data_IF_183744050697
#
_entry.id   IF_183744050697
#
_cell.length_a   1.000
_cell.length_b   1.000
_cell.length_c   1.000
_cell.angle_alpha   90.00
_cell.angle_beta   90.00
_cell.angle_gamma   90.00
#
_symmetry.space_group_name_H-M   'P 1'
#
loop_
_entity.id
_entity.type
_entity.pdbx_description
1 polymer ?
#
# COMPACT_ATOMS: atom_id res chain seq x y z
N UNK A 1 29.84 13.52 -1.39
CA UNK A 1 28.28 13.31 -0.54
C UNK A 1 27.70 12.21 -1.16
N UNK A 2 26.76 11.03 -0.60
CA UNK A 2 25.86 10.60 -1.30
C UNK A 2 25.22 11.26 -1.57
N UNK A 3 23.71 11.08 -2.48
CA UNK A 3 22.27 11.89 -2.91
C UNK A 3 21.67 11.56 -1.20
N UNK A 4 21.45 10.66 -0.53
CA UNK A 4 20.59 10.79 0.79
C UNK A 4 21.41 11.87 1.74
N UNK A 5 22.28 11.80 1.76
CA UNK A 5 23.10 13.21 2.66
C UNK A 5 23.32 14.35 2.05
N UNK A 6 22.78 14.91 0.86
CA UNK A 6 22.97 15.80 0.45
C UNK A 6 21.20 16.22 0.51
N UNK A 7 19.97 15.48 0.63
CA UNK A 7 18.63 15.75 0.66
C UNK A 7 18.91 16.39 2.60
N UNK A 8 19.57 15.36 3.32
CA UNK A 8 19.46 15.58 4.41
C UNK A 8 19.89 16.83 4.31
N UNK A 9 20.72 17.64 4.25
CA UNK A 9 21.81 18.45 4.25
C UNK A 9 20.92 19.81 3.68
N UNK A 10 20.21 19.62 2.45
CA UNK A 10 19.11 20.38 1.87
C UNK A 10 17.75 20.67 3.16
N UNK A 11 17.54 19.42 3.43
CA UNK A 11 16.06 19.64 4.20
C UNK A 11 16.71 20.26 5.92
N UNK A 12 17.78 20.04 6.35
CA UNK A 12 18.52 20.50 7.37
C UNK A 12 18.36 22.60 6.92
N UNK A 13 18.60 22.64 5.64
CA UNK A 13 18.95 24.14 5.50
C UNK A 13 18.09 24.77 5.11
N UNK A 14 16.70 24.55 4.60
CA UNK A 14 15.80 25.31 4.18
C UNK A 14 14.22 24.69 4.71
N UNK A 15 14.12 24.54 6.06
CA UNK A 15 13.07 24.44 6.71
C UNK A 15 11.99 25.09 6.79
N UNK A 16 10.82 25.41 6.63
CA UNK A 16 9.77 26.06 7.69
C UNK A 16 10.25 26.83 8.66
N UNK A 17 10.87 26.38 9.51
CA UNK A 17 11.24 26.64 10.60
C UNK A 17 12.41 27.75 10.48
N UNK A 18 12.75 28.09 9.76
CA UNK A 18 14.27 28.83 9.48
C UNK A 18 13.41 30.03 9.05
N UNK A 19 13.44 31.40 10.04
CA UNK A 19 12.43 32.80 9.63
C UNK A 19 12.94 33.49 8.51
N UNK A 20 14.75 33.17 8.06
CA UNK A 20 15.40 34.78 7.02
C UNK A 20 16.05 33.34 6.08
N UNK A 21 15.53 32.85 5.08
CA UNK A 21 16.09 32.49 3.93
C UNK A 21 15.96 33.31 2.90
N UNK A 22 17.51 34.00 2.87
CA UNK A 22 18.20 34.81 1.90
C UNK A 22 18.78 33.95 0.48
N UNK A 23 18.93 34.92 -0.49
CA UNK A 23 19.49 35.00 -1.80
C UNK A 23 20.65 33.91 -1.25
N UNK A 24 21.77 34.57 -0.61
CA UNK A 24 23.17 33.66 -0.30
C UNK A 24 22.82 32.10 0.15
N UNK A 25 22.18 31.95 0.90
CA UNK A 25 21.75 30.74 1.96
C UNK A 25 21.20 29.90 -0.02
N UNK A 26 20.27 30.13 -0.27
CA UNK A 26 20.10 29.70 -1.80
C UNK A 26 20.39 28.71 -3.01
N UNK A 27 22.04 30.34 -3.16
CA UNK A 27 23.14 30.13 -3.34
C UNK A 27 23.82 28.71 -3.40
N UNK A 28 23.89 28.97 -2.07
CA UNK A 28 25.22 28.10 -1.88
C UNK A 28 24.74 26.67 -1.29
N UNK A 29 23.56 26.12 -1.14
CA UNK A 29 22.21 25.23 -1.06
C UNK A 29 22.20 24.60 -2.80
N UNK A 30 22.23 25.50 -3.71
CA UNK A 30 22.11 25.03 -5.24
C UNK A 30 23.59 24.54 -5.36
N UNK A 31 24.85 25.61 -5.65
CA UNK A 31 25.84 25.49 -5.91
C UNK A 31 26.37 24.50 -5.53
N UNK A 32 26.96 24.86 -4.35
CA UNK A 32 27.96 23.96 -3.39
C UNK A 32 27.37 22.57 -2.69
N UNK A 33 25.89 22.53 -2.24
CA UNK A 33 25.15 21.40 -1.51
C UNK A 33 24.92 20.03 -3.21
N UNK A 34 23.94 21.13 -3.68
CA UNK A 34 23.23 20.06 -4.80
C UNK A 34 24.70 19.87 -5.52
N UNK A 35 24.59 20.43 -6.54
CA UNK A 35 25.55 20.93 -7.94
C UNK A 35 26.90 19.93 -8.23
N UNK A 36 27.34 20.36 -7.01
CA UNK A 36 28.41 19.90 -6.43
C UNK A 36 28.84 18.90 -6.31
N UNK A 37 27.70 18.37 -5.14
CA UNK A 37 27.56 16.67 -5.01
C UNK A 37 26.99 15.64 -5.67
N UNK A 38 25.75 16.63 -6.77
CA UNK A 38 25.60 15.47 -7.32
C UNK A 38 25.67 15.67 -9.05
N UNK A 39 27.09 15.63 -9.04
CA UNK A 39 27.81 15.48 -10.29
C UNK A 39 27.62 16.39 -11.45
N UNK A 40 26.86 17.50 -11.16
CA UNK A 40 27.08 18.50 -12.51
C UNK A 40 28.33 19.36 -12.38
N UNK A 41 28.83 19.92 -12.84
CA UNK A 41 29.89 20.26 -12.98
C UNK A 41 29.97 21.83 -13.39
N UNK A 42 29.21 22.35 -13.94
CA UNK A 42 28.95 24.23 -14.38
C UNK A 42 27.09 24.05 -14.35
N UNK A 43 26.79 25.65 -14.20
CA UNK A 43 25.78 26.09 -14.66
C UNK A 43 25.83 27.13 -15.94
N UNK A 44 24.72 27.25 -16.82
CA UNK A 44 24.96 27.75 -18.36
C UNK A 44 24.12 29.36 -17.58
N UNK A 45 23.45 29.78 -16.70
CA UNK A 45 23.18 30.89 -16.31
C UNK A 45 22.58 30.79 -15.10
N UNK A 46 22.47 32.04 -14.28
CA UNK A 46 22.07 32.35 -13.27
C UNK A 46 20.70 33.21 -13.34
N UNK A 47 19.50 33.27 -12.92
CA UNK A 47 18.31 34.71 -13.29
C UNK A 47 17.75 34.72 -12.19
N UNK A 48 18.00 36.01 -11.62
CA UNK A 48 17.84 36.51 -10.28
C UNK A 48 16.34 37.55 -10.42
N UNK A 49 15.07 36.71 -10.50
CA UNK A 49 13.86 37.26 -10.66
C UNK A 49 13.70 38.04 -9.40
N UNK A 50 12.73 39.29 -9.49
CA UNK A 50 11.64 39.88 -8.29
C UNK A 50 10.97 38.86 -7.85
N UNK A 51 10.61 37.71 -8.11
CA UNK A 51 9.66 36.35 -7.32
C UNK A 51 10.53 35.27 -7.27
N UNK A 52 11.71 35.12 -7.59
CA UNK A 52 12.54 33.82 -7.80
C UNK A 52 13.60 33.96 -8.45
N UNK A 53 14.62 32.54 -7.61
CA UNK A 53 16.20 32.47 -8.04
C UNK A 53 15.63 31.55 -9.18
N UNK A 54 16.60 31.61 -9.93
CA UNK A 54 16.27 30.34 -11.48
C UNK A 54 17.43 30.14 -11.69
N UNK A 55 18.13 28.84 -12.01
CA UNK A 55 19.61 28.41 -12.07
C UNK A 55 19.12 27.15 -13.34
N UNK A 56 19.96 27.85 -14.37
CA UNK A 56 20.36 26.53 -15.53
C UNK A 56 20.82 26.35 -15.74
N UNK A 57 20.63 24.78 -16.07
CA UNK A 57 22.56 23.50 -16.44
C UNK A 57 21.76 22.87 -17.69
N UNK A 58 23.06 23.11 -18.33
CA UNK A 58 22.85 22.05 -20.01
C UNK A 58 21.58 22.78 -20.51
N UNK A 59 20.83 23.46 -20.85
CA UNK A 59 20.15 23.60 -21.28
C UNK A 59 18.53 23.01 -21.47
N UNK A 60 18.68 21.88 -20.26
CA UNK A 60 17.46 20.77 -20.57
C UNK A 60 17.23 20.58 -18.70
N UNK A 61 17.61 21.33 -17.48
CA UNK A 61 17.59 21.13 -16.41
C UNK A 61 17.79 22.29 -15.74
N UNK A 62 16.51 22.70 -14.94
CA UNK A 62 16.19 24.05 -14.25
C UNK A 62 16.05 23.54 -12.84
N UNK A 63 16.98 24.74 -12.04
CA UNK A 63 16.12 24.57 -10.79
C UNK A 63 15.46 26.23 -10.27
N UNK A 64 14.64 25.64 -9.27
CA UNK A 64 13.95 27.46 -9.30
C UNK A 64 13.54 27.36 -7.66
N UNK A 65 13.41 28.42 -7.01
CA UNK A 65 13.50 28.74 -5.76
C UNK A 65 12.24 29.96 -5.81
N UNK A 66 11.35 30.31 -4.93
CA UNK A 66 10.25 31.30 -5.37
C UNK A 66 10.60 31.49 -3.61
N UNK A 67 10.33 32.79 -3.32
CA UNK A 67 10.59 33.53 -2.19
C UNK A 67 9.23 33.04 -1.37
N UNK A 68 8.17 33.70 -1.13
CA UNK A 68 6.88 33.42 -0.91
C UNK A 68 6.13 32.80 -1.41
N UNK A 69 5.91 31.65 -2.53
CA UNK A 69 4.66 31.16 -2.71
C UNK A 69 4.46 29.97 -2.27
N UNK A 70 3.06 29.83 -2.14
CA UNK A 70 3.07 27.92 -1.67
C UNK A 70 3.32 27.57 -2.71
N UNK A 71 3.26 25.66 -2.04
CA UNK A 71 3.62 24.66 -3.06
C UNK A 71 3.22 24.79 -4.48
N UNK A 72 1.52 24.68 -4.35
CA UNK A 72 0.84 24.85 -5.66
C UNK A 72 0.97 25.85 -6.35
N UNK A 73 1.36 27.34 -6.08
CA UNK A 73 1.05 28.21 -6.92
C UNK A 73 2.94 28.33 -7.23
N UNK A 74 3.64 28.05 -6.47
CA UNK A 74 5.22 27.78 -7.31
C UNK A 74 5.46 26.68 -8.28
N UNK A 75 4.45 25.39 -8.02
CA UNK A 75 4.58 24.30 -9.11
C UNK A 75 3.91 24.30 -10.27
N UNK A 76 3.03 25.64 -10.09
CA UNK A 76 2.31 25.93 -11.86
C UNK A 76 2.73 27.20 -12.29
N UNK A 77 3.95 27.80 -11.64
CA UNK A 77 4.70 28.80 -12.31
C UNK A 77 5.81 28.10 -13.18
N UNK A 78 6.60 27.31 -12.30
CA UNK A 78 7.73 26.21 -12.69
C UNK A 78 7.33 25.92 -13.73
N UNK A 79 6.23 24.80 -13.78
CA UNK A 79 5.36 24.20 -14.93
C UNK A 79 5.60 24.97 -16.29
N UNK A 80 4.89 26.53 -16.49
CA UNK A 80 5.06 27.39 -17.37
C UNK A 80 6.09 27.57 -17.93
N UNK A 81 6.84 27.65 -16.98
CA UNK A 81 8.94 28.39 -17.36
C UNK A 81 9.28 26.72 -18.27
N UNK A 82 8.94 25.97 -17.66
CA UNK A 82 9.51 24.72 -18.59
C UNK A 82 8.82 24.33 -19.24
N UNK A 83 7.77 24.29 -19.70
CA UNK A 83 6.82 24.41 -20.99
C UNK A 83 7.30 25.30 -22.57
N UNK A 84 7.93 26.24 -21.98
CA UNK A 84 8.21 27.19 -22.64
C UNK A 84 9.76 26.90 -23.18
N UNK A 85 10.49 25.52 -23.23
CA UNK A 85 11.64 25.36 -23.10
C UNK A 85 11.66 23.90 -24.16
N UNK A 86 12.99 23.79 -24.14
CA UNK A 86 12.90 22.53 -25.35
C UNK A 86 12.32 21.23 -24.73
N UNK A 87 11.93 19.96 -25.62
CA UNK A 87 11.41 18.82 -25.21
C UNK A 87 12.18 18.32 -24.09
N UNK A 88 11.91 17.72 -23.24
CA UNK A 88 12.71 17.14 -21.87
C UNK A 88 13.27 17.77 -21.12
N UNK A 89 12.91 18.86 -21.01
CA UNK A 89 13.47 20.18 -20.18
C UNK A 89 12.99 19.23 -18.62
N UNK A 90 13.84 18.86 -17.86
CA UNK A 90 13.80 18.88 -16.17
C UNK A 90 13.08 20.36 -15.71
N UNK A 91 12.78 20.18 -14.80
CA UNK A 91 12.47 21.70 -13.90
C UNK A 91 11.95 21.06 -12.27
N UNK A 92 13.51 21.16 -11.43
CA UNK A 92 13.45 21.16 -10.03
C UNK A 92 13.04 21.96 -9.02
N UNK A 93 11.59 22.44 -8.58
CA UNK A 93 11.76 22.74 -7.58
C UNK A 93 12.03 22.47 -5.85
N UNK A 94 12.58 24.31 -6.01
CA UNK A 94 13.35 23.83 -4.20
C UNK A 94 12.36 24.47 -3.63
N UNK A 95 12.07 24.31 -1.97
CA UNK A 95 10.98 24.97 -1.36
C UNK A 95 11.03 24.56 0.03
N UNK A 96 10.52 25.53 0.77
CA UNK A 96 10.60 24.96 2.57
C UNK A 96 10.07 23.97 2.77
N UNK A 97 9.25 23.23 2.15
CA UNK A 97 8.76 22.05 2.41
C UNK A 97 8.90 21.20 1.93
N UNK A 98 9.77 20.98 0.64
CA UNK A 98 10.46 19.87 0.21
C UNK A 98 11.22 20.05 -1.43
N UNK A 99 11.23 19.00 -1.75
CA UNK A 99 11.90 18.88 -3.28
C UNK A 99 10.74 18.28 -3.73
N UNK A 100 10.49 19.15 -5.47
CA UNK A 100 9.68 18.32 -6.27
C UNK A 100 10.79 18.49 -7.75
N UNK A 101 10.40 17.04 -8.51
CA UNK A 101 11.30 17.00 -9.63
C UNK A 101 9.80 17.04 -11.06
N UNK A 102 9.92 18.11 -12.01
CA UNK A 102 9.19 17.86 -13.34
C UNK A 102 9.66 17.54 -14.44
N UNK A 103 9.10 17.32 -15.22
CA UNK A 103 9.29 16.80 -17.14
C UNK A 103 8.55 17.28 -17.73
N UNK A 104 8.87 18.41 -18.96
CA UNK A 104 8.14 19.32 -20.06
C UNK A 104 7.42 18.06 -20.60
N UNK A 105 8.02 17.32 -20.88
CA UNK A 105 7.15 15.97 -22.28
C UNK A 105 6.74 15.13 -21.55
N UNK A 106 5.77 15.24 -20.36
CA UNK A 106 4.81 14.45 -19.96
C UNK A 106 4.01 14.85 -20.49
N UNK A 107 2.99 14.10 -21.40
CA UNK A 107 1.74 13.92 -22.09
C UNK A 107 0.65 14.47 -20.98
N UNK A 108 -0.35 15.30 -21.06
CA UNK A 108 -1.59 16.26 -20.16
C UNK A 108 -2.66 15.81 -21.30
N UNK A 109 -3.76 15.30 -21.04
CA UNK A 109 -4.93 15.64 -21.76
C UNK A 109 -6.04 16.73 -21.15
N UNK A 110 -6.01 17.60 -22.06
CA UNK A 110 -6.80 19.02 -21.52
C UNK A 110 -8.53 18.60 -21.51
N UNK A 111 -8.64 18.93 -20.04
CA UNK A 111 -9.66 19.55 -19.50
C UNK A 111 -10.10 17.90 -18.35
N UNK A 112 -8.93 17.26 -18.35
CA UNK A 112 -9.28 15.88 -17.33
C UNK A 112 -8.83 16.80 -16.29
N UNK A 113 -9.08 15.73 -15.08
CA UNK A 113 -8.88 15.82 -13.15
C UNK A 113 -7.52 16.27 -13.45
N UNK A 114 -7.05 16.70 -11.95
CA UNK A 114 -5.78 17.41 -11.39
C UNK A 114 -4.99 15.60 -11.59
N UNK A 115 -5.13 14.78 -11.44
CA UNK A 115 -4.65 13.54 -11.39
C UNK A 115 -4.31 13.24 -12.27
N UNK A 116 -4.44 13.63 -13.96
CA UNK A 116 -4.02 13.15 -15.44
C UNK A 116 -3.73 14.35 -15.95
N UNK A 117 -3.37 15.61 -15.30
CA UNK A 117 -2.84 16.75 -16.13
C UNK A 117 -1.68 17.70 -14.76
N UNK A 118 -0.96 16.60 -14.09
CA UNK A 118 0.11 16.99 -13.17
C UNK A 118 1.14 16.31 -14.33
N UNK A 119 2.42 16.91 -14.30
CA UNK A 119 3.48 16.80 -14.89
C UNK A 119 5.05 16.63 -13.50
N UNK A 120 4.51 16.26 -12.68
CA UNK A 120 5.18 16.04 -11.50
C UNK A 120 5.54 14.53 -11.53
N UNK A 121 6.93 14.06 -12.07
CA UNK A 121 7.88 12.56 -11.17
C UNK A 121 7.89 12.39 -9.90
N UNK A 122 8.61 13.14 -8.90
CA UNK A 122 8.58 12.78 -7.61
C UNK A 122 8.43 14.24 -6.74
N UNK A 123 7.75 13.42 -5.58
CA UNK A 123 7.67 14.97 -4.43
C UNK A 123 8.53 14.33 -3.34
N UNK A 124 9.09 14.79 -2.94
CA UNK A 124 10.18 14.80 -1.46
C UNK A 124 9.23 16.11 -0.57
N UNK A 125 8.45 15.81 0.03
CA UNK A 125 7.90 16.59 1.35
C UNK A 125 8.98 16.28 2.28
N UNK A 126 9.76 17.49 3.38
CA UNK A 126 10.58 17.65 4.47
C UNK A 126 9.58 16.78 5.62
N UNK A 127 8.16 16.69 5.16
CA UNK A 127 7.54 16.28 6.81
C UNK A 127 7.28 14.74 6.69
N UNK A 128 7.89 14.19 5.54
CA UNK A 128 7.15 12.52 5.19
C UNK A 128 8.36 11.90 4.46
N UNK A 129 8.35 10.68 4.31
CA UNK A 129 9.77 9.96 3.90
C UNK A 129 9.10 9.59 2.43
N UNK A 130 8.02 10.67 1.89
CA UNK A 130 7.68 10.00 0.21
C UNK A 130 9.14 10.57 -0.50
N UNK A 131 9.04 9.80 -1.53
CA UNK A 131 10.30 9.34 -2.73
C UNK A 131 12.11 9.88 -2.09
N UNK A 132 11.98 9.91 -0.96
CA UNK A 132 13.69 10.33 -0.47
C UNK A 132 14.10 9.53 -1.05
N UNK A 133 14.20 7.78 -1.28
CA UNK A 133 14.91 6.79 -2.07
C UNK A 133 15.10 7.17 -3.40
N UNK A 134 14.26 7.96 -3.98
CA UNK A 134 14.28 8.24 -5.65
C UNK A 134 15.21 9.81 -5.48
N UNK A 135 15.55 10.11 -4.59
CA UNK A 135 16.55 11.49 -5.17
C UNK A 135 17.58 11.66 -5.50
N UNK A 136 18.35 10.43 -5.66
CA UNK A 136 19.57 9.47 -6.30
C UNK A 136 19.44 9.72 -7.88
N UNK A 137 18.30 9.99 -8.24
CA UNK A 137 17.91 9.69 -10.07
C UNK A 137 17.73 11.56 -10.43
N UNK A 138 18.17 12.42 -9.22
CA UNK A 138 18.75 13.86 -9.78
C UNK A 138 19.51 14.33 -10.16
N UNK A 139 20.75 13.36 -9.73
CA UNK A 139 22.24 13.14 -10.24
C UNK A 139 22.66 13.32 -12.01
N UNK A 140 23.35 14.58 -12.27
CA UNK A 140 23.81 14.71 -13.86
C UNK A 140 23.62 13.44 -14.48
N UNK A 141 24.22 12.08 -13.98
CA UNK A 141 24.25 10.71 -14.57
C UNK A 141 23.09 10.43 -14.77
N UNK A 142 22.21 10.31 -14.06
CA UNK A 142 20.72 9.81 -13.97
C UNK A 142 19.80 11.18 -14.80
N UNK A 143 19.84 11.99 -14.81
CA UNK A 143 19.16 12.73 -15.97
C UNK A 143 19.28 13.13 -17.13
N UNK A 144 20.97 13.61 -16.99
CA UNK A 144 21.05 13.90 -18.34
C UNK A 144 22.23 12.90 -19.53
N UNK A 145 22.86 11.98 -18.37
CA UNK A 145 23.96 11.22 -19.52
C UNK A 145 23.31 9.59 -19.81
N UNK A 146 22.60 9.06 -18.68
CA UNK A 146 21.92 7.99 -18.75
C UNK A 146 20.77 8.01 -19.51
N UNK A 147 20.28 9.16 -18.43
CA UNK A 147 18.48 9.68 -18.90
C UNK A 147 17.71 8.71 -17.57
N UNK A 148 18.40 8.06 -16.97
CA UNK A 148 17.38 6.43 -16.21
C UNK A 148 15.96 7.53 -15.71
N UNK A 149 16.23 8.53 -15.38
CA UNK A 149 14.98 9.06 -14.32
C UNK A 149 13.76 9.16 -15.63
N UNK A 150 14.07 9.23 -17.06
CA UNK A 150 12.76 8.57 -17.97
C UNK A 150 11.85 7.65 -17.81
N UNK A 151 12.31 6.47 -16.89
CA UNK A 151 11.88 5.53 -16.38
C UNK A 151 10.49 5.67 -15.72
N UNK A 152 10.76 7.02 -14.38
CA UNK A 152 9.45 7.38 -14.13
C UNK A 152 8.57 8.59 -14.38
N UNK A 153 9.43 9.29 -15.58
CA UNK A 153 8.69 10.18 -16.42
C UNK A 153 7.45 9.76 -17.17
N UNK A 154 7.83 8.06 -17.44
CA UNK A 154 7.31 7.48 -18.60
C UNK A 154 5.86 7.06 -17.75
N UNK A 155 6.30 6.90 -16.45
CA UNK A 155 5.05 6.32 -15.58
C UNK A 155 3.84 7.25 -15.43
N UNK A 156 4.73 8.48 -15.73
CA UNK A 156 3.48 9.73 -15.14
C UNK A 156 2.65 9.82 -16.13
N UNK A 157 3.74 9.76 -17.53
CA UNK A 157 2.74 9.72 -18.85
C UNK A 157 1.78 8.96 -18.93
N UNK A 158 2.17 7.29 -18.58
CA UNK A 158 1.05 6.48 -18.43
C UNK A 158 0.41 7.10 -17.86
N UNK A 159 0.06 7.08 -16.89
CA UNK A 159 -1.04 7.65 -15.64
C UNK A 159 -1.99 8.80 -15.90
N UNK A 160 -1.35 9.73 -16.90
CA UNK A 160 -1.76 11.04 -17.47
C UNK A 160 -2.74 10.29 -18.85
N UNK A 161 -2.48 9.26 -19.65
CA UNK A 161 -3.07 8.91 -21.19
C UNK A 161 -3.32 7.16 -21.23
N UNK A 162 -2.99 6.36 -20.15
CA UNK A 162 -3.43 4.99 -20.88
C UNK A 162 -3.75 4.37 -18.97
N UNK A 163 -3.71 5.00 -18.29
CA UNK A 163 -4.23 4.25 -17.07
C UNK A 163 -5.56 4.33 -17.00
N UNK A 164 -6.53 3.23 -16.87
CA UNK A 164 -8.09 2.98 -17.07
C UNK A 164 -8.84 2.73 -15.61
N UNK A 165 -7.70 2.68 -14.26
CA UNK A 165 -7.92 2.27 -13.25
C UNK A 165 -8.40 3.60 -12.63
N UNK A 166 -9.13 2.92 -11.42
CA UNK A 166 -9.10 3.82 -10.11
C UNK A 166 -8.10 4.79 -9.32
N UNK A 167 -8.28 6.33 -9.04
CA UNK A 167 -7.49 6.95 -8.40
C UNK A 167 -6.41 5.99 -7.47
N UNK A 168 -7.40 5.26 -6.51
CA UNK A 168 -7.06 4.50 -5.36
C UNK A 168 -6.26 3.44 -5.26
N UNK A 169 -6.39 3.14 -6.57
CA UNK A 169 -5.21 1.70 -7.36
C UNK A 169 -3.61 2.38 -7.92
N UNK A 170 -3.67 3.48 -8.13
CA UNK A 170 -2.94 3.81 -8.96
C UNK A 170 -1.45 3.96 -7.84
N UNK A 171 -1.72 3.90 -6.95
CA UNK A 171 -0.25 4.44 -5.60
C UNK A 171 -0.26 2.93 -5.76
N UNK A 172 -0.86 1.92 -5.37
CA UNK A 172 -0.05 0.04 -5.55
C UNK A 172 0.58 0.37 -7.24
N UNK A 173 0.17 0.52 -7.81
CA UNK A 173 0.47 0.17 -9.47
C UNK A 173 1.89 0.91 -9.87
N UNK A 174 2.10 2.52 -9.31
CA UNK A 174 2.99 3.07 -9.22
C UNK A 174 4.26 3.50 -8.17
N UNK A 175 3.62 2.75 -7.38
CA UNK A 175 5.14 1.97 -6.25
C UNK A 175 5.48 1.01 -6.51
N UNK A 176 4.51 -0.17 -6.70
CA UNK A 176 5.35 -1.40 -7.66
C UNK A 176 6.17 -0.90 -8.91
N UNK A 177 5.89 -0.25 -9.62
CA UNK A 177 6.77 -0.01 -11.30
C UNK A 177 8.07 0.83 -10.31
N UNK A 178 7.82 1.51 -9.86
CA UNK A 178 9.27 2.49 -9.44
C UNK A 178 10.25 1.68 -8.58
N UNK A 179 9.65 0.58 -7.75
CA UNK A 179 10.59 -0.20 -7.40
C UNK A 179 11.27 -1.75 -8.06
N UNK A 180 10.25 -1.43 -9.34
CA UNK A 180 11.05 -2.72 -9.66
C UNK A 180 11.84 -1.81 -10.80
N UNK A 181 11.36 -0.50 -11.66
CA UNK A 181 12.54 0.12 -12.28
C UNK A 181 14.02 0.97 -11.29
N UNK A 182 13.89 1.46 -10.51
CA UNK A 182 14.38 1.30 -9.34
C UNK A 182 15.82 0.34 -8.89
N UNK A 183 15.45 -1.30 -8.49
CA UNK A 183 15.91 -2.10 -9.21
C UNK A 183 16.46 -2.68 -10.29
N UNK A 184 15.90 -2.64 -11.55
CA UNK A 184 16.75 -2.48 -12.52
C UNK A 184 17.79 -1.53 -13.41
N UNK A 185 17.48 -0.33 -12.84
CA UNK A 185 18.67 0.55 -12.61
C UNK A 185 20.38 -0.22 -11.97
N UNK A 186 19.83 -0.41 -10.89
CA UNK A 186 20.97 -0.10 -10.46
C UNK A 186 21.08 -1.80 -10.76
N UNK A 187 21.32 -2.80 -10.83
CA UNK A 187 21.85 -3.93 -10.34
C UNK A 187 21.55 -4.80 -12.32
N UNK A 188 20.57 -4.18 -13.18
CA UNK A 188 20.64 -4.76 -14.79
C UNK A 188 21.04 -3.95 -15.58
N UNK A 189 20.71 -3.13 -15.63
CA UNK A 189 20.97 -1.48 -16.24
C UNK A 189 22.33 -1.54 -16.42
N UNK A 190 23.04 -2.14 -17.49
CA UNK A 190 24.36 -1.74 -17.65
C UNK A 190 24.47 -0.58 -19.03
N UNK A 191 23.71 0.22 -19.22
CA UNK A 191 24.10 1.25 -20.37
C UNK A 191 25.75 1.72 -20.55
N UNK A 192 27.05 0.99 -19.84
CA UNK A 192 28.23 2.04 -19.79
C UNK A 192 29.16 0.98 -19.50
N UNK A 193 28.83 -0.68 -19.45
CA UNK A 193 30.09 -1.44 -19.41
C UNK A 193 31.12 -1.65 -21.05
N UNK A 194 29.99 -1.75 -21.89
CA UNK A 194 30.93 -1.32 -22.68
C UNK A 194 30.97 -0.77 -24.55
N UNK A 195 32.08 -0.07 -23.77
CA UNK A 195 33.01 0.99 -24.89
C UNK A 195 32.36 0.40 -26.56
N UNK A 196 32.50 1.13 -27.51
CA UNK A 196 32.06 0.89 -28.92
C UNK A 196 30.22 -0.12 -29.56
N UNK A 197 29.76 0.58 -28.37
CA UNK A 197 27.97 0.80 -29.23
C UNK A 197 27.72 2.04 -28.99
N UNK A 198 27.81 2.91 -30.26
CA UNK A 198 27.35 4.18 -30.51
C UNK A 198 26.13 3.54 -30.38
N UNK A 199 25.10 4.15 -29.39
CA UNK A 199 23.59 3.92 -29.44
C UNK A 199 22.89 4.29 -30.27
N UNK A 200 22.94 3.16 -31.94
CA UNK A 200 21.90 3.50 -33.28
C UNK A 200 20.92 4.77 -32.09
N UNK A 201 20.40 5.50 -32.54
CA UNK A 201 19.45 6.57 -32.64
C UNK A 201 18.11 5.97 -32.33
N UNK A 202 17.51 4.45 -32.92
CA UNK A 202 16.63 3.79 -32.82
C UNK A 202 16.28 2.89 -31.69
N UNK A 203 17.17 2.31 -30.66
CA UNK A 203 16.53 0.86 -29.60
C UNK A 203 15.67 1.74 -28.33
N UNK A 204 14.62 1.20 -28.50
CA UNK A 204 13.46 1.94 -27.55
C UNK A 204 14.07 1.48 -26.30
N UNK A 205 14.18 1.89 -25.19
CA UNK A 205 14.77 1.72 -23.78
C UNK A 205 14.00 0.78 -23.30
N UNK A 206 13.07 0.04 -23.38
CA UNK A 206 12.09 -0.98 -22.77
C UNK A 206 12.11 -1.99 -23.28
N UNK A 207 13.07 -2.52 -24.51
CA UNK A 207 13.43 -3.46 -25.56
C UNK A 207 14.16 -4.27 -24.81
N UNK A 208 15.19 -3.65 -24.18
CA UNK A 208 16.29 -4.40 -23.35
C UNK A 208 15.53 -5.27 -22.38
N UNK A 209 14.64 -4.90 -21.61
CA UNK A 209 14.27 -5.04 -20.49
C UNK A 209 13.51 -6.86 -20.90
N UNK A 210 14.09 -7.84 -19.93
CA UNK A 210 13.94 -9.20 -19.74
C UNK A 210 12.81 -9.61 -18.52
N UNK A 211 12.10 -10.61 -19.09
CA UNK A 211 11.40 -11.36 -17.82
C UNK A 211 12.34 -11.83 -16.26
N UNK A 212 13.81 -12.48 -17.14
CA UNK A 212 14.31 -12.80 -16.28
C UNK A 212 15.15 -11.05 -15.02
N UNK A 213 14.79 -10.46 -15.84
CA UNK A 213 14.78 -9.14 -14.85
C UNK A 213 14.01 -9.02 -13.94
N UNK A 214 12.67 -8.74 -14.26
CA UNK A 214 11.37 -9.52 -13.19
C UNK A 214 11.79 -10.24 -12.28
N UNK A 215 12.31 -11.82 -12.64
CA UNK A 215 13.13 -12.74 -11.74
C UNK A 215 13.28 -12.36 -11.08
N UNK A 216 14.39 -11.74 -10.90
CA UNK A 216 16.23 -11.55 -10.13
C UNK A 216 15.20 -10.17 -9.29
N UNK A 217 14.59 -9.70 -9.86
CA UNK A 217 13.75 -7.94 -8.78
C UNK A 217 12.88 -9.15 -7.78
N UNK A 218 12.37 -9.98 -8.02
CA UNK A 218 11.71 -10.76 -7.44
C UNK A 218 12.26 -11.18 -6.29
N UNK A 219 13.41 -12.35 -6.83
CA UNK A 219 14.63 -12.87 -6.08
C UNK A 219 15.14 -12.20 -4.82
N UNK A 220 15.13 -10.61 -4.99
CA UNK A 220 15.98 -9.99 -4.00
C UNK A 220 14.56 -9.06 -2.78
N UNK A 221 13.44 -9.45 -3.33
CA UNK A 221 12.37 -8.75 -2.58
C UNK A 221 11.60 -9.64 -1.75
N UNK A 222 11.92 -9.92 -0.57
CA UNK A 222 11.29 -10.53 0.57
C UNK A 222 9.81 -10.27 0.14
N UNK A 223 9.07 -8.94 -0.19
CA UNK A 223 7.88 -8.42 0.36
C UNK A 223 7.01 -9.68 -0.65
N UNK A 224 7.60 -10.04 -1.93
CA UNK A 224 7.17 -10.35 -3.31
C UNK A 224 7.07 -12.15 -3.19
N UNK A 225 6.92 -12.45 -1.62
CA UNK A 225 7.00 -14.14 -1.12
C UNK A 225 5.67 -14.38 -0.65
N UNK A 226 4.62 -14.20 -1.81
CA UNK A 226 3.16 -15.05 -2.45
C UNK A 226 2.77 -14.65 -3.23
N UNK A 227 2.20 -15.88 -4.06
CA UNK A 227 1.59 -16.21 -5.36
C UNK A 227 0.22 -14.41 -5.81
N UNK A 228 -0.26 -13.91 -4.42
CA UNK A 228 -0.87 -13.03 -4.89
C UNK A 228 0.23 -11.29 -5.15
N UNK A 229 0.78 -11.77 -4.52
CA UNK A 229 1.94 -10.26 -4.36
C UNK A 229 2.70 -10.18 -5.67
N UNK A 230 3.28 -12.06 -5.73
CA UNK A 230 3.95 -11.69 -7.48
C UNK A 230 2.95 -11.73 -8.49
N UNK A 231 1.70 -12.28 -8.28
CA UNK A 231 1.10 -11.67 -9.60
C UNK A 231 0.49 -10.16 -9.70
N UNK A 232 0.45 -9.64 -8.61
CA UNK A 232 -0.14 -8.43 -8.71
C UNK A 232 1.14 -7.61 -9.62
N UNK A 233 2.22 -7.47 -8.58
CA UNK A 233 3.88 -6.90 -9.37
C UNK A 233 3.99 -7.18 -10.80
N UNK A 234 3.32 -8.52 -11.22
CA UNK A 234 4.00 -9.02 -12.38
C UNK A 234 2.77 -7.90 -13.25
N UNK A 235 1.48 -8.39 -12.76
CA UNK A 235 0.91 -8.23 -13.74
C UNK A 235 0.50 -6.21 -14.17
N UNK A 236 1.16 -5.50 -12.94
CA UNK A 236 1.54 -4.00 -13.12
C UNK A 236 3.14 -4.08 -13.94
N UNK A 237 4.18 -4.68 -13.70
CA UNK A 237 5.19 -4.33 -14.32
C UNK A 237 4.39 -4.81 -16.34
N UNK A 238 4.01 -6.12 -16.51
CA UNK A 238 3.41 -6.37 -17.65
C UNK A 238 2.92 -5.46 -18.51
N UNK A 239 1.92 -4.89 -17.77
CA UNK A 239 0.85 -4.01 -17.96
C UNK A 239 1.61 -2.51 -18.84
N UNK A 240 2.51 -2.15 -18.12
CA UNK A 240 3.26 -0.88 -18.65
C UNK A 240 4.37 -1.42 -19.61
N UNK A 241 4.93 -2.45 -19.38
CA UNK A 241 6.27 -2.77 -20.96
C UNK A 241 5.52 -3.02 -21.79
N UNK A 242 4.50 -3.77 -22.01
CA UNK A 242 4.02 -3.65 -23.21
C UNK A 242 3.23 -2.71 -23.84
N UNK A 243 2.67 -1.53 -23.19
CA UNK A 243 2.58 -0.46 -23.55
C UNK A 243 3.76 0.62 -24.23
N UNK A 244 4.83 0.23 -23.95
CA UNK A 244 5.79 1.34 -23.79
C UNK A 244 7.28 0.60 -25.26
N UNK A 245 7.12 -1.36 -25.31
CA UNK A 245 7.35 -1.94 -26.28
C UNK A 245 6.61 -3.16 -27.44
N UNK A 246 7.07 -3.17 -28.03
CA UNK A 246 6.43 -5.05 -28.68
C UNK A 246 7.47 -6.00 -27.65
N UNK A 247 7.28 -6.51 -26.50
CA UNK A 247 7.93 -7.38 -25.88
C UNK A 247 7.28 -8.58 -25.48
N UNK A 248 7.44 -9.48 -26.32
CA UNK A 248 6.43 -11.16 -26.08
C UNK A 248 7.11 -11.73 -25.39
N UNK A 249 8.43 -11.06 -24.75
CA UNK A 249 8.86 -11.96 -23.64
C UNK A 249 7.61 -11.78 -21.98
N UNK A 250 7.40 -10.68 -22.18
CA UNK A 250 6.28 -9.86 -21.24
C UNK A 250 5.20 -10.96 -21.07
N UNK A 251 4.64 -11.06 -22.51
CA UNK A 251 3.49 -11.79 -23.03
C UNK A 251 3.37 -13.78 -22.48
N UNK A 252 3.35 -13.69 -21.43
CA UNK A 252 3.33 -14.60 -21.08
C UNK A 252 2.12 -15.02 -19.80
N UNK A 253 1.59 -16.11 -19.56
CA UNK A 253 0.68 -16.32 -18.82
C UNK A 253 1.30 -16.25 -17.00
N UNK A 254 -0.01 -15.67 -15.72
CA UNK A 254 0.51 -15.67 -14.78
C UNK A 254 1.34 -16.62 -14.66
N UNK A 255 0.97 -17.78 -14.19
CA UNK A 255 1.25 -19.54 -13.99
C UNK A 255 2.64 -19.62 -14.65
N UNK A 256 3.29 -19.19 -15.49
CA UNK A 256 4.86 -19.19 -15.90
C UNK A 256 5.26 -18.88 -14.95
N UNK A 257 5.07 -17.04 -14.61
CA UNK A 257 5.76 -16.29 -13.57
C UNK A 257 6.01 -17.24 -12.67
N UNK A 258 4.81 -17.89 -11.57
CA UNK A 258 4.68 -18.57 -10.68
C UNK A 258 5.65 -19.99 -10.57
N UNK A 259 5.91 -20.46 -11.70
CA UNK A 259 6.67 -21.60 -11.71
C UNK A 259 7.98 -21.41 -11.78
N UNK A 260 8.29 -19.79 -12.10
CA UNK A 260 9.51 -19.68 -12.22
C UNK A 260 10.57 -19.17 -10.98
N UNK A 261 9.09 -18.34 -10.16
CA UNK A 261 9.62 -17.70 -8.82
C UNK A 261 9.32 -19.03 -8.09
N UNK A 262 9.36 -19.95 -8.12
CA UNK A 262 8.11 -20.77 -6.88
C UNK A 262 8.72 -20.90 -5.63
N UNK A 263 10.20 -21.10 -6.17
CA UNK A 263 11.39 -21.38 -4.85
C UNK A 263 11.59 -19.99 -3.90
N UNK A 264 11.00 -19.05 -4.46
CA UNK A 264 11.03 -17.72 -3.55
C UNK A 264 9.57 -17.03 -2.76
N UNK A 265 8.48 -17.83 -3.30
CA UNK A 265 7.10 -18.15 -3.00
C UNK A 265 7.25 -18.72 -1.38
N UNK A 266 6.76 -18.26 -0.23
CA UNK A 266 6.43 -18.56 1.00
C UNK A 266 5.08 -19.78 0.86
N UNK A 267 5.11 -20.78 1.60
CA UNK A 267 4.05 -21.38 1.41
C UNK A 267 3.06 -21.17 2.22
N UNK A 268 1.68 -20.92 2.06
CA UNK A 268 0.38 -20.11 2.60
C UNK A 268 0.12 -21.14 3.87
N UNK A 269 0.59 -20.16 5.20
CA UNK A 269 0.39 -20.84 6.29
C UNK A 269 -1.66 -21.06 6.69
N UNK A 270 -1.98 -21.76 6.83
CA UNK A 270 -3.42 -21.40 7.14
C UNK A 270 -3.41 -22.21 9.01
N UNK A 271 -4.20 -21.96 9.07
CA UNK A 271 -4.97 -22.11 10.27
C UNK A 271 -6.15 -23.38 10.33
N UNK A 272 -5.44 -24.42 10.34
CA UNK A 272 -6.32 -25.59 9.90
C UNK A 272 -7.41 -26.56 11.17
N UNK A 273 -6.76 -26.32 12.50
CA UNK A 273 -7.66 -26.53 12.91
C UNK A 273 -7.21 -25.38 14.68
N UNK A 274 -8.28 -25.45 15.42
CA UNK A 274 -8.67 -24.41 16.52
C UNK A 274 -8.21 -25.66 17.83
N UNK A 275 -7.59 -25.06 18.90
CA UNK A 275 -7.39 -25.49 19.88
C UNK A 275 -8.05 -24.64 21.09
N UNK A 276 -9.58 -25.16 21.57
CA UNK A 276 -10.52 -24.53 22.51
C UNK A 276 -9.53 -24.35 23.63
N UNK A 277 -8.70 -24.92 23.91
CA UNK A 277 -7.85 -24.20 25.46
C UNK A 277 -6.57 -23.08 25.06
N UNK A 278 -6.40 -22.76 23.85
CA UNK A 278 -5.52 -21.52 23.37
C UNK A 278 -6.09 -20.68 23.24
N UNK A 279 -7.77 -20.93 22.53
CA UNK A 279 -8.34 -19.80 21.90
C UNK A 279 -8.96 -19.38 23.78
N UNK A 280 -9.10 -19.92 24.49
CA UNK A 280 -9.49 -19.51 26.16
C UNK A 280 -8.45 -19.07 26.69
N UNK A 281 -6.89 -19.12 26.52
CA UNK A 281 -5.84 -18.35 27.13
C UNK A 281 -5.52 -17.62 26.14
N UNK A 282 -6.16 -17.06 24.90
CA UNK A 282 -6.24 -15.71 23.78
C UNK A 282 -7.49 -14.82 24.29
N UNK A 283 -8.39 -15.16 24.55
CA UNK A 283 -9.17 -14.63 25.65
C UNK A 283 -8.96 -13.82 27.22
N UNK A 284 -8.58 -15.09 27.52
CA UNK A 284 -7.80 -14.16 28.91
C UNK A 284 -6.53 -12.95 28.99
N UNK A 285 -6.18 -13.53 27.93
CA UNK A 285 -5.22 -12.65 27.80
C UNK A 285 -5.17 -11.54 27.37
N UNK A 286 -6.07 -11.07 26.54
CA UNK A 286 -6.73 -10.29 25.97
C UNK A 286 -7.49 -9.47 26.72
N UNK A 287 -8.67 -9.92 28.13
CA UNK A 287 -9.09 -9.08 28.90
C UNK A 287 -8.23 -8.77 29.89
N UNK A 288 -6.83 -8.95 30.53
CA UNK A 288 -5.79 -8.59 30.71
C UNK A 288 -5.52 -7.63 30.24
N UNK A 289 -5.75 -6.94 29.19
CA UNK A 289 -4.85 -5.97 28.30
C UNK A 289 -6.06 -4.14 28.93
N UNK A 290 -5.53 -2.88 28.45
CA UNK A 290 -6.42 -1.73 29.00
C UNK A 290 -7.38 -1.19 28.37
N UNK A 291 -7.67 -2.16 27.53
CA UNK A 291 -9.01 -2.33 26.54
C UNK A 291 -9.53 -3.72 26.69
N UNK A 292 -9.49 -4.34 27.39
CA UNK A 292 -9.71 -5.73 27.56
C UNK A 292 -11.49 -6.75 27.09
N UNK A 293 -12.36 -5.58 27.85
CA UNK A 293 -13.89 -5.75 27.25
C UNK A 293 -14.16 -5.88 25.88
N UNK A 294 -13.58 -4.71 25.16
CA UNK A 294 -13.12 -4.38 24.14
C UNK A 294 -12.87 -5.30 22.82
N UNK A 295 -11.39 -5.60 23.66
CA UNK A 295 -10.80 -6.23 22.96
C UNK A 295 -11.34 -7.42 22.13
N UNK A 296 -11.43 -8.28 24.00
CA UNK A 296 -12.13 -9.52 23.93
C UNK A 296 -13.36 -9.81 23.17
N UNK A 297 -14.20 -8.76 23.19
CA UNK A 297 -15.84 -8.54 22.53
C UNK A 297 -15.56 -8.78 20.89
N UNK A 298 -14.80 -7.70 20.21
CA UNK A 298 -13.75 -8.03 18.86
C UNK A 298 -13.68 -9.22 18.20
N UNK A 299 -12.31 -10.19 19.02
CA UNK A 299 -12.30 -11.18 19.13
C UNK A 299 -13.17 -12.56 18.98
N UNK A 300 -14.51 -12.47 20.15
CA UNK A 300 -15.27 -13.20 19.99
C UNK A 300 -16.62 -13.10 19.01
N UNK A 301 -16.51 -11.70 18.27
CA UNK A 301 -17.69 -11.47 17.06
C UNK A 301 -16.50 -12.27 16.20
N UNK A 302 -15.49 -11.65 16.10
CA UNK A 302 -14.79 -12.71 14.62
C UNK A 302 -15.24 -13.82 14.89
N UNK A 303 -14.66 -14.63 16.10
CA UNK A 303 -14.71 -15.92 15.81
C UNK A 303 -16.06 -16.66 15.75
N UNK A 304 -17.27 -16.04 15.82
CA UNK A 304 -18.46 -16.66 16.04
C UNK A 304 -19.18 -16.19 14.70
N UNK A 305 -18.98 -14.68 14.03
CA UNK A 305 -19.71 -14.35 12.49
C UNK A 305 -18.43 -14.18 12.06
N UNK A 306 -17.45 -14.47 11.90
CA UNK A 306 -16.65 -14.32 10.71
C UNK A 306 -17.06 -12.57 9.84
N UNK A 307 -16.99 -11.92 10.75
CA UNK A 307 -17.00 -10.69 9.70
C UNK A 307 -16.22 -9.62 9.21
N UNK A 308 -15.82 -9.12 8.31
CA UNK A 308 -14.85 -8.82 7.80
C UNK A 308 -13.98 -7.75 8.70
N UNK A 309 -13.14 -7.64 9.22
CA UNK A 309 -12.22 -6.07 9.43
C UNK A 309 -12.99 -5.21 9.35
N UNK A 310 -12.80 -4.86 8.42
CA UNK A 310 -14.01 -3.11 7.87
C UNK A 310 -15.29 -3.36 8.40
N UNK A 311 -15.67 -3.83 8.11
CA UNK A 311 -17.21 -3.59 8.43
C UNK A 311 -17.28 -4.14 10.42
N UNK A 312 -16.82 -4.62 10.82
CA UNK A 312 -16.20 -5.17 12.36
C UNK A 312 -15.81 -3.48 12.72
N UNK A 313 -15.55 -2.61 12.53
CA UNK A 313 -15.13 -1.92 12.80
C UNK A 313 -16.42 -0.70 12.47
N UNK A 314 -16.86 -1.04 11.42
CA UNK A 314 -18.13 0.14 11.12
C UNK A 314 -20.05 -0.28 11.84
N UNK A 315 -19.87 -1.56 13.03
CA UNK A 315 -20.54 -2.00 13.61
C UNK A 315 -21.42 -0.75 14.97
N UNK A 316 -22.50 -0.94 15.00
CA UNK A 316 -23.64 0.62 15.36
C UNK A 316 -24.09 -0.31 16.15
N UNK A 317 -24.39 1.00 17.36
CA UNK A 317 -25.54 0.58 18.04
C UNK A 317 -26.82 0.88 17.52
N UNK A 318 -27.82 -0.03 17.44
CA UNK A 318 -29.65 0.50 17.31
C UNK A 318 -29.73 0.60 15.73
N UNK A 319 -28.30 0.06 14.73
CA UNK A 319 -28.82 -0.41 13.28
C UNK A 319 -28.37 -1.64 13.26
N UNK A 320 -27.40 -2.38 13.72
CA UNK A 320 -26.19 -3.43 13.44
C UNK A 320 -27.09 -4.69 14.22
N UNK A 321 -26.92 -3.93 15.98
CA UNK A 321 -27.57 -4.71 16.97
C UNK A 321 -28.42 -3.83 17.85
N UNK A 322 -29.82 -4.72 18.05
CA UNK A 322 -30.94 -4.49 18.75
C UNK A 322 -30.09 -3.93 20.24
N UNK A 323 -31.05 -3.47 20.62
CA UNK A 323 -31.21 -2.87 21.79
C UNK A 323 -31.10 -3.89 23.22
N UNK A 324 -31.15 -4.83 22.88
CA UNK A 324 -31.34 -5.79 24.35
C UNK A 324 -30.24 -6.57 23.71
N UNK A 325 -29.07 -6.38 22.75
CA UNK A 325 -28.22 -7.17 22.72
C UNK A 325 -28.29 -8.55 22.04
N UNK A 326 -29.35 -9.09 21.47
CA UNK A 326 -29.61 -10.17 20.86
C UNK A 326 -29.68 -10.18 19.66
N UNK A 327 -29.85 -9.71 18.79
CA UNK A 327 -29.83 -9.73 17.49
C UNK A 327 -28.38 -8.82 16.81
N UNK A 328 -27.98 -9.45 15.72
CA UNK A 328 -26.86 -8.68 14.52
C UNK A 328 -27.95 -8.65 13.16
N UNK A 329 -27.66 -7.64 12.95
CA UNK A 329 -28.89 -7.13 11.80
C UNK A 329 -27.75 -6.89 10.24
N UNK A 330 -27.97 -7.76 9.32
CA UNK A 330 -27.27 -7.94 8.74
C UNK A 330 -27.86 -7.86 7.09
N UNK A 331 -28.15 -6.34 6.45
CA UNK A 331 -29.14 -6.17 5.20
C UNK A 331 -30.81 -6.42 5.92
N UNK A 332 -31.55 -7.55 5.29
CA UNK A 332 -33.02 -8.49 6.01
C UNK A 332 -32.68 -9.35 6.58
N UNK A 333 -31.58 -10.04 7.16
CA UNK A 333 -31.46 -11.13 8.05
C UNK A 333 -30.86 -10.86 9.50
N UNK A 334 -31.80 -11.60 11.10
CA UNK A 334 -31.02 -11.20 11.71
C UNK A 334 -30.19 -12.48 12.22
N UNK A 335 -29.30 -12.47 12.96
CA UNK A 335 -28.50 -13.58 13.63
C UNK A 335 -28.63 -13.64 15.00
N UNK A 336 -28.76 -14.11 15.72
CA UNK A 336 -28.69 -14.69 17.08
C UNK A 336 -27.57 -14.58 17.69
N UNK A 337 -27.33 -13.66 18.79
CA UNK A 337 -25.92 -13.29 19.29
C UNK A 337 -26.14 -14.54 20.56
N UNK A 338 -24.79 -15.10 20.49
CA UNK A 338 -24.21 -16.31 21.64
C UNK A 338 -24.20 -15.54 22.84
N UNK A 339 -24.74 -15.46 24.32
CA UNK A 339 -24.69 -15.71 25.50
C UNK A 339 -23.74 -14.94 25.92
N UNK A 340 -22.78 -15.66 25.28
CA UNK A 340 -21.49 -14.87 26.24
C UNK A 340 -20.95 -13.93 25.59
N UNK A 341 -21.12 -13.38 23.78
CA UNK A 341 -21.02 -12.08 23.21
C UNK A 341 -22.36 -10.84 23.72
N UNK A 342 -22.99 -11.58 24.23
CA UNK A 342 -24.18 -10.80 24.60
C UNK A 342 -23.70 -9.84 25.78
N UNK A 343 -23.24 -10.82 26.79
CA UNK A 343 -23.38 -10.04 28.34
C UNK A 343 -21.92 -9.03 27.73
N UNK A 344 -20.71 -9.74 26.92
CA UNK A 344 -19.58 -8.58 26.62
C UNK A 344 -20.04 -6.89 26.02
N UNK A 345 -21.23 -7.34 25.27
CA UNK A 345 -21.92 -6.71 24.46
C UNK A 345 -22.88 -5.13 25.62
N UNK A 346 -23.62 -5.74 26.04
CA UNK A 346 -24.39 -4.82 27.40
C UNK A 346 -23.62 -4.40 28.26
N UNK A 347 -22.44 -5.18 29.07
CA UNK A 347 -21.30 -4.44 29.56
C UNK A 347 -20.13 -3.01 28.24
N UNK A 348 -20.62 -3.39 27.50
CA UNK A 348 -19.39 -2.25 26.72
C UNK A 348 -21.00 -1.00 26.59
N UNK A 349 -21.93 -1.26 25.96
CA UNK A 349 -22.83 -0.51 26.16
C UNK A 349 -22.94 0.34 27.45
N UNK A 350 -23.39 -0.15 28.68
CA UNK A 350 -22.80 0.47 30.10
C UNK A 350 -21.91 1.30 30.28
N UNK A 351 -20.57 0.68 29.40
CA UNK A 351 -19.93 1.79 29.79
C UNK A 351 -19.28 3.10 28.57
N UNK A 352 -20.50 3.17 27.87
CA UNK A 352 -20.60 4.25 26.45
C UNK A 352 -20.99 5.22 26.69
N UNK A 353 -20.81 6.38 25.92
CA UNK A 353 -22.23 7.39 26.16
C UNK A 353 -23.80 6.92 25.53
N UNK A 354 -24.79 7.68 26.09
CA UNK A 354 -25.45 6.99 25.08
C UNK A 354 -25.77 7.61 24.19
N UNK A 355 -24.98 8.97 23.41
CA UNK A 355 -24.84 9.68 22.21
C UNK A 355 -23.42 8.25 20.84
N UNK A 356 -23.50 7.28 21.46
CA UNK A 356 -22.31 6.65 20.95
C UNK A 356 -23.24 5.94 19.73
N UNK A 357 -22.40 6.22 18.33
CA UNK A 357 -22.75 5.59 17.09
C UNK A 357 -22.37 3.95 16.88
N UNK A 358 -20.91 4.10 16.95
CA UNK A 358 -20.48 2.81 16.94
C UNK A 358 -19.61 2.44 18.07
N UNK A 359 -20.36 1.18 17.86
CA UNK A 359 -19.90 -0.52 18.88
C UNK A 359 -18.59 -0.12 19.55
N UNK A 360 -17.52 -0.17 18.12
CA UNK A 360 -16.47 -0.14 18.20
C UNK A 360 -15.04 1.23 18.02
N UNK A 361 -15.84 2.18 18.71
CA UNK A 361 -15.67 3.48 18.17
C UNK A 361 -14.19 4.08 19.09
N UNK A 362 -13.82 5.43 18.59
CA UNK A 362 -12.50 5.98 19.18
C UNK A 362 -13.08 6.66 20.25
N UNK A 363 -12.29 6.41 21.38
CA UNK A 363 -12.58 7.07 22.84
C UNK A 363 -12.37 8.96 22.13
N UNK A 364 -11.43 9.05 21.74
CA UNK A 364 -11.24 10.51 21.81
C UNK A 364 -12.25 11.21 21.00
N UNK A 365 -12.91 10.36 20.23
CA UNK A 365 -14.35 11.14 19.49
C UNK A 365 -16.03 10.66 20.46
N UNK A 366 -15.61 10.37 21.38
CA UNK A 366 -17.25 9.63 22.11
C UNK A 366 -17.75 9.07 21.10
N UNK A 367 -17.02 7.94 20.35
CA UNK A 367 -17.52 6.60 19.68
C UNK A 367 -18.71 6.93 18.55
N UNK A 368 -18.11 8.56 18.01
CA UNK A 368 -18.74 9.21 17.01
C UNK A 368 -18.13 8.59 15.90
N UNK A 369 -16.68 8.40 15.69
CA UNK A 369 -15.84 7.46 14.66
C UNK A 369 -15.36 6.03 14.47
N UNK A 370 -15.20 5.38 14.04
CA UNK A 370 -15.34 3.95 13.41
C UNK A 370 -13.48 4.13 14.33
N UNK A 371 -13.32 2.96 14.75
CA UNK A 371 -11.91 2.47 14.98
C UNK A 371 -11.20 2.36 13.52
N UNK A 372 -10.03 2.74 13.66
CA UNK A 372 -9.03 2.21 12.66
C UNK A 372 -9.01 0.75 12.48
N UNK A 373 -9.04 0.83 11.29
CA UNK A 373 -9.26 -1.04 10.83
C UNK A 373 -7.86 -1.57 10.97
N UNK A 374 -6.92 -0.98 11.32
CA UNK A 374 -5.43 -1.85 11.81
C UNK A 374 -5.12 -2.16 13.30
N UNK A 375 -6.75 -1.43 13.93
CA UNK A 375 -6.57 -1.48 15.16
C UNK A 375 -7.04 -3.03 15.41
N UNK A 376 -7.70 -3.61 14.78
CA UNK A 376 -7.99 -5.33 14.43
C UNK A 376 -6.74 -6.20 14.52
N UNK A 377 -5.99 -5.60 13.61
CA UNK A 377 -4.94 -6.58 13.54
C UNK A 377 -3.50 -6.62 14.43
N UNK A 378 -3.42 -5.15 15.41
CA UNK A 378 -2.84 -5.04 16.44
C UNK A 378 -3.26 -5.91 17.44
N UNK A 379 -5.12 -5.65 18.01
CA UNK A 379 -5.14 -6.59 19.11
C UNK A 379 -4.44 -8.09 18.55
N UNK A 380 -4.80 -8.61 17.21
CA UNK A 380 -4.30 -9.95 17.18
C UNK A 380 -3.15 -10.56 17.50
N UNK A 381 -2.31 -9.18 16.74
CA UNK A 381 -0.88 -9.63 16.88
C UNK A 381 -0.13 -9.69 18.16
N UNK A 382 -1.11 -9.24 19.79
CA UNK A 382 -0.27 -9.24 20.73
C UNK A 382 -0.15 -10.38 21.46
N UNK A 383 -1.40 -11.56 20.48
CA UNK A 383 -1.36 -12.94 21.30
C UNK A 383 -0.18 -13.71 20.71
N UNK A 384 0.36 -12.75 19.85
CA UNK A 384 1.76 -13.90 19.69
C UNK A 384 2.78 -13.93 20.79
N UNK A 385 2.37 -12.75 21.67
CA UNK A 385 3.13 -12.46 23.26
C UNK A 385 2.73 -14.17 24.47
N UNK A 386 1.35 -14.47 23.84
CA UNK A 386 1.61 -15.78 24.73
C UNK A 386 2.42 -16.74 25.06
N UNK A 387 3.05 -16.74 23.18
CA UNK A 387 4.23 -17.82 23.42
C UNK A 387 4.78 -17.31 21.80
N UNK A 388 5.62 -16.62 21.80
CA UNK A 388 6.60 -16.46 20.41
C UNK A 388 7.07 -17.69 19.67
N UNK A 389 7.00 -18.72 20.21
CA UNK A 389 7.38 -19.66 19.19
C UNK A 389 5.89 -20.85 18.83
N UNK A 390 4.86 -20.86 19.52
CA UNK A 390 3.91 -21.48 19.05
C UNK A 390 2.82 -20.34 17.44
N UNK A 391 3.26 -21.44 16.63
CA UNK A 391 2.54 -20.77 14.81
C UNK A 391 1.25 -20.65 15.28
N UNK A 392 0.66 -21.18 16.42
CA UNK A 392 -0.87 -20.91 16.43
C UNK A 392 -1.62 -19.65 16.90
N UNK A 393 -0.59 -18.94 17.35
CA UNK A 393 -0.69 -17.78 17.57
C UNK A 393 -0.57 -16.46 16.55
N UNK A 394 0.63 -17.29 15.94
CA UNK A 394 1.00 -16.46 14.45
C UNK A 394 -0.51 -16.38 14.00
N UNK A 395 -0.84 -17.36 13.70
CA UNK A 395 -2.13 -17.54 12.98
C UNK A 395 -2.84 -17.15 12.79
N UNK A 396 -3.45 -16.09 14.53
CA UNK A 396 -4.65 -16.26 14.45
C UNK A 396 -4.65 -14.43 13.72
N UNK A 397 -5.16 -14.93 12.47
CA UNK A 397 -5.51 -13.27 11.50
C UNK A 397 -6.99 -13.46 11.28
N UNK A 398 -7.28 -12.57 10.64
CA UNK A 398 -8.86 -12.33 10.59
C UNK A 398 -8.69 -13.28 9.67
N UNK A 399 -7.92 -12.93 8.43
CA UNK A 399 -8.24 -14.11 7.61
C UNK A 399 -8.09 -15.56 7.72
N UNK A 400 -6.96 -15.67 8.40
CA UNK A 400 -7.51 -17.48 8.78
C UNK A 400 -8.29 -17.75 9.57
N UNK A 401 -8.55 -16.93 10.64
CA UNK A 401 -10.03 -17.20 11.38
C UNK A 401 -10.92 -17.36 10.87
N UNK A 402 -11.52 -16.75 9.44
CA UNK A 402 -12.82 -17.17 8.73
C UNK A 402 -12.56 -18.11 7.59
N UNK A 403 -11.46 -18.54 7.57
CA UNK A 403 -11.04 -19.73 6.64
C UNK A 403 -11.14 -20.86 7.09
N UNK A 404 -10.53 -20.58 8.80
CA UNK A 404 -10.51 -21.62 9.41
C UNK A 404 -12.23 -22.20 9.86
N UNK A 405 -12.99 -21.29 10.18
CA UNK A 405 -14.64 -21.24 9.95
C UNK A 405 -15.15 -21.74 9.49
N UNK A 406 -14.93 -21.42 8.09
CA UNK A 406 -16.08 -21.96 6.59
C UNK A 406 -15.53 -23.34 6.61
N UNK A 407 -14.06 -23.59 6.85
CA UNK A 407 -13.94 -24.82 6.97
C UNK A 407 -14.23 -25.49 8.04
N UNK A 408 -14.39 -25.33 9.15
CA UNK A 408 -14.86 -26.00 10.25
C UNK A 408 -16.16 -26.13 10.39
N UNK A 409 -17.16 -25.22 9.63
CA UNK A 409 -18.75 -25.05 9.77
C UNK A 409 -19.04 -26.42 8.68
N UNK A 410 -18.49 -26.41 7.50
CA UNK A 410 -18.21 -27.64 6.53
C UNK A 410 -18.20 -29.04 6.69
N UNK A 411 -16.88 -28.69 7.69
CA UNK A 411 -16.55 -30.03 8.57
C UNK A 411 -17.45 -30.69 9.20
N UNK A 412 -18.31 -29.62 10.29
CA UNK A 412 -19.43 -29.90 11.02
C UNK A 412 -20.87 -30.11 10.22
N UNK A 413 -20.93 -30.39 9.16
CA UNK A 413 -22.68 -30.64 8.18
C UNK A 413 -23.41 -29.69 8.31
N UNK A 414 -22.39 -28.03 8.41
CA UNK A 414 -23.53 -26.73 8.02
C UNK A 414 -23.12 -26.78 6.76
N UNK A 415 -24.97 -26.42 6.54
CA UNK A 415 -25.30 -26.07 4.86
C UNK A 415 -24.54 -24.60 4.35
N UNK A 416 -23.75 -25.08 2.90
CA UNK A 416 -22.61 -23.86 2.23
C UNK A 416 -23.70 -22.54 2.24
N UNK A 417 -24.81 -22.52 2.03
CA UNK A 417 -25.78 -21.80 2.15
C UNK A 417 -25.96 -21.07 3.26
N UNK A 418 -26.14 -21.46 4.49
CA UNK A 418 -26.07 -21.19 5.44
C UNK A 418 -24.74 -20.46 6.08
N UNK A 419 -23.65 -20.71 6.01
CA UNK A 419 -22.19 -20.90 6.11
C UNK A 419 -22.09 -19.46 5.27
N UNK A 420 -22.29 -19.11 4.21
CA UNK A 420 -21.93 -17.84 3.14
C UNK A 420 -23.22 -16.60 4.15
N UNK A 421 -24.23 -17.16 4.56
CA UNK A 421 -25.08 -16.44 4.95
C UNK A 421 -25.32 -15.95 5.99
N UNK A 422 -24.43 -16.57 6.91
CA UNK A 422 -23.70 -16.33 8.16
C UNK A 422 -22.48 -15.41 8.51
N UNK A 423 -21.85 -15.71 7.40
CA UNK A 423 -20.11 -15.14 6.93
C UNK A 423 -20.51 -13.54 6.44
N UNK A 424 -21.24 -13.49 5.61
CA UNK A 424 -21.88 -12.57 4.45
C UNK A 424 -20.85 -12.62 3.50
N UNK A 425 -20.34 -13.77 3.05
CA UNK A 425 -19.39 -13.80 1.77
C UNK A 425 -19.67 -14.13 0.39
N UNK A 426 -19.56 -13.11 -0.95
CA UNK A 426 -20.08 -13.11 -2.27
C UNK A 426 -20.10 -14.83 -2.99
N UNK A 427 -20.53 -14.95 -3.66
CA UNK A 427 -20.34 -16.18 -4.18
C UNK A 427 -19.58 -16.60 -5.09
N UNK A 428 -18.46 -15.14 -5.43
CA UNK A 428 -17.45 -14.88 -6.46
C UNK A 428 -15.98 -14.95 -5.33
N UNK A 429 -16.22 -15.46 -4.14
CA UNK A 429 -15.19 -15.44 -3.10
C UNK A 429 -14.86 -16.38 -2.65
N UNK A 430 -16.09 -17.41 -2.73
CA UNK A 430 -15.90 -19.00 -2.14
C UNK A 430 -14.54 -19.62 -2.38
N UNK A 431 -13.66 -19.64 -3.78
CA UNK A 431 -12.71 -19.94 -3.63
C UNK A 431 -11.57 -19.26 -3.04
N UNK A 432 -11.59 -18.55 -2.43
CA UNK A 432 -10.65 -17.99 -1.01
C UNK A 432 -11.09 -18.89 0.32
N UNK A 433 -12.28 -19.85 0.64
CA UNK A 433 -12.05 -20.11 1.91
C UNK A 433 -11.60 -21.40 1.58
N UNK A 434 -12.53 -22.10 0.34
CA UNK A 434 -12.16 -23.69 0.13
C UNK A 434 -11.83 -23.87 -1.13
N UNK A 435 -11.04 -25.06 -1.18
CA UNK A 435 -10.50 -25.50 -2.44
C UNK A 435 -11.96 -26.71 -2.81
N UNK A 436 -11.82 -26.77 -4.40
CA UNK A 436 -12.80 -28.10 -4.90
C UNK A 436 -12.79 -29.45 -4.41
N UNK A 437 -11.37 -30.29 -3.80
CA UNK A 437 -11.12 -31.07 -3.10
C UNK A 437 -11.39 -31.13 -1.90
N UNK A 438 -11.44 -30.02 -1.15
CA UNK A 438 -12.13 -29.52 -0.16
C UNK A 438 -13.38 -29.63 0.21
N UNK A 439 -14.12 -29.56 -0.74
CA UNK A 439 -15.49 -29.37 -0.60
C UNK A 439 -15.58 -30.76 -0.87
N UNK A 440 -15.40 -31.75 -1.92
CA UNK A 440 -15.79 -33.12 -2.01
C UNK A 440 -15.43 -33.95 -0.68
N UNK A 441 -14.45 -33.77 -0.17
CA UNK A 441 -14.34 -34.41 1.25
C UNK A 441 -15.02 -34.04 2.42
N UNK A 442 -15.85 -32.71 2.28
CA UNK A 442 -16.84 -32.43 3.32
C UNK A 442 -18.12 -32.86 2.70
N UNK A 443 -18.35 -33.17 1.91
CA UNK A 443 -19.53 -33.58 1.45
C UNK A 443 -20.76 -34.20 2.71
N UNK A 444 -21.89 -33.27 2.71
CA UNK A 444 -22.70 -34.11 3.79
C UNK A 444 -23.31 -35.24 2.90
N UNK A 445 -22.98 -36.59 3.84
CA UNK A 445 -23.61 -37.82 3.81
C UNK A 445 -24.87 -38.15 4.19
N UNK A 446 -25.03 -37.36 5.23
CA UNK A 446 -26.78 -37.51 6.07
C UNK A 446 -27.37 -36.11 6.09
N UNK A 447 -27.95 -36.32 7.13
CA UNK A 447 -29.08 -34.93 7.77
C UNK A 447 -28.05 -33.75 8.03
N UNK A 448 -28.01 -32.94 7.37
CA UNK A 448 -27.67 -31.16 7.76
C UNK A 448 -27.90 -31.10 8.84
N UNK A 449 -26.50 -30.35 9.86
CA UNK A 449 -27.25 -29.52 11.50
C UNK A 449 -28.19 -28.51 10.88
N UNK A 450 -29.19 -28.54 11.54
CA UNK A 450 -30.06 -27.57 12.16
C UNK A 450 -29.28 -26.25 12.60
N UNK A 451 -28.83 -26.80 13.58
CA UNK A 451 -28.18 -26.00 14.71
C UNK A 451 -26.43 -25.18 13.77
N UNK A 452 -26.12 -23.92 14.73
CA UNK A 452 -24.73 -23.75 13.88
C UNK A 452 -24.14 -24.64 15.01
N UNK A 453 -23.09 -24.90 14.38
CA UNK A 453 -21.94 -25.83 15.43
C UNK A 453 -21.26 -24.77 16.18
N UNK A 454 -20.92 -23.57 15.96
CA UNK A 454 -20.35 -22.63 16.71
C UNK A 454 -21.13 -22.42 17.74
N UNK A 455 -22.52 -22.19 18.00
CA UNK A 455 -23.17 -22.43 19.09
C UNK A 455 -22.45 -23.12 20.27
N UNK A 456 -22.40 -24.22 19.93
CA UNK A 456 -21.96 -25.41 20.86
C UNK A 456 -20.14 -25.08 21.49
N UNK A 457 -19.72 -24.72 19.55
CA UNK A 457 -18.40 -23.92 20.34
C UNK A 457 -17.95 -23.28 21.42
N UNK A 458 -18.76 -21.87 21.45
CA UNK A 458 -19.27 -20.77 22.02
C UNK A 458 -19.43 -21.26 23.55
N UNK A 459 -20.17 -21.85 23.85
CA UNK A 459 -20.39 -22.88 25.32
C UNK A 459 -19.48 -23.12 25.49
N UNK A 460 -18.81 -24.20 25.54
CA UNK A 460 -17.82 -24.97 25.33
C UNK A 460 -16.57 -23.93 26.00
N UNK A 461 -16.13 -22.87 25.26
CA UNK A 461 -15.22 -21.92 25.94
C UNK A 461 -15.75 -20.90 26.99
N UNK A 462 -16.97 -20.62 26.63
CA UNK A 462 -17.54 -20.03 28.07
C UNK A 462 -17.30 -20.64 29.31
N UNK A 463 -17.35 -22.04 29.32
CA UNK A 463 -17.56 -22.83 30.33
C UNK A 463 -16.26 -23.08 31.28
N UNK A 464 -15.04 -23.42 29.94
CA UNK A 464 -13.37 -23.99 30.61
C UNK A 464 -13.56 -22.86 31.76
#
# INVERSE_FOLDING_TARGET
>A
MKPEEVLIKIKTEITDEKKDINEKMIDDLVMNIFLKNMGYERIDGKNILKDRLQYNISNCFIISYYYELDVDKALSLLTKVIENMADNTWGMLLHKKGVWLLNNSIVTIAGEEKFKSDKIVFRIPFNQKIDDEYFQYFTHENLLIRKNTCFFRDMITYRNTEFKSKKITWNAYHTALKRFFSFYINNVNDFDNNNNIKSSDKSNRYDEIKLSDFEQYVDQKDTIATVNSLKNQFFYVKDFIVKRTDNGEFDVSSNVVINRCEKVLRKKMELEEVDERKIKKAIKYLEAGRNGLRDKTIFLILFYFGIERRNLCMLRWNEDITNDCKMLKRGKREFIIPKYIQSSLKKLREEQPLDAIYIFGSKRTRYMQPMREGGINEILAKLTDIDENDIFYKLLTPANIRKWMFKYLLKNNWPMQNIINHMNITIDNIGNFVTKDEIWKYHIEGEASKENPLDKFMKDIEKL
#
